data_IF_996229990333
#
_entry.id   IF_996229990333
#
_cell.length_a   1.000
_cell.length_b   1.000
_cell.length_c   1.000
_cell.angle_alpha   90.00
_cell.angle_beta   90.00
_cell.angle_gamma   90.00
#
_symmetry.space_group_name_H-M   'P 1'
#
loop_
_entity.id
_entity.type
_entity.pdbx_description
1 polymer ?
#
# COMPACT_ATOMS: atom_id res chain seq x y z
N UNK A 1 -19.27 0.16 -8.89
CA UNK A 1 -17.87 1.02 -8.24
C UNK A 1 -17.74 1.37 -7.25
N UNK A 2 -16.54 0.97 -6.76
CA UNK A 2 -16.23 0.93 -5.19
C UNK A 2 -17.03 2.51 -5.12
N UNK A 3 -17.82 2.98 -3.64
CA UNK A 3 -17.92 3.86 -3.29
C UNK A 3 -16.79 4.23 -2.26
N UNK A 4 -15.68 5.74 -2.29
CA UNK A 4 -14.60 6.07 -1.46
C UNK A 4 -15.71 7.39 -0.66
N UNK A 5 -15.71 7.27 1.00
CA UNK A 5 -15.91 8.28 0.96
C UNK A 5 -15.21 9.18 2.14
N UNK A 6 -14.86 10.33 1.74
CA UNK A 6 -13.24 10.76 2.71
C UNK A 6 -14.13 11.29 3.86
N UNK A 7 -14.04 11.72 5.34
CA UNK A 7 -14.90 12.22 6.26
C UNK A 7 -13.95 12.22 7.60
N UNK A 8 -14.19 13.17 8.68
CA UNK A 8 -14.18 12.68 10.18
C UNK A 8 -14.89 12.49 10.80
N UNK A 9 -16.31 12.21 10.22
CA UNK A 9 -17.53 11.69 11.73
C UNK A 9 -17.28 9.61 10.42
N UNK A 10 -16.31 8.78 10.81
CA UNK A 10 -16.41 7.62 10.54
C UNK A 10 -17.52 6.80 11.02
N UNK A 11 -18.17 7.09 12.80
CA UNK A 11 -18.82 6.03 12.98
C UNK A 11 -20.70 6.35 11.92
N UNK A 12 -20.98 7.80 11.81
CA UNK A 12 -21.64 8.33 10.89
C UNK A 12 -21.94 7.76 9.43
N UNK A 13 -20.87 7.90 8.80
CA UNK A 13 -20.80 7.20 7.74
C UNK A 13 -20.99 5.61 7.60
N UNK A 14 -19.91 4.68 8.43
CA UNK A 14 -20.57 3.55 8.71
C UNK A 14 -22.01 2.93 8.92
N UNK A 15 -22.56 4.22 9.93
CA UNK A 15 -24.10 4.07 10.00
C UNK A 15 -24.88 3.81 8.63
N UNK A 16 -24.84 4.91 7.98
CA UNK A 16 -25.62 5.47 6.81
C UNK A 16 -25.03 4.07 5.83
N UNK A 17 -24.63 3.70 5.40
CA UNK A 17 -23.87 2.57 5.07
C UNK A 17 -24.58 1.41 5.22
N UNK A 18 -24.81 0.98 6.38
CA UNK A 18 -25.57 0.02 6.94
C UNK A 18 -26.96 -0.10 7.16
N UNK A 19 -27.30 1.68 7.24
CA UNK A 19 -29.22 1.72 6.53
C UNK A 19 -29.15 1.42 5.42
N UNK A 20 -28.38 2.23 4.04
CA UNK A 20 -28.15 1.68 2.89
C UNK A 20 -28.18 0.70 2.72
N UNK A 21 -27.75 -0.21 3.01
CA UNK A 21 -27.35 -1.84 2.81
C UNK A 21 -28.21 -2.56 3.27
N UNK A 22 -28.87 -2.54 4.20
CA UNK A 22 -30.13 -3.22 5.22
C UNK A 22 -29.76 -4.53 4.99
N UNK A 23 -28.00 -5.07 5.72
CA UNK A 23 -27.88 -6.06 5.74
C UNK A 23 -28.52 -7.09 6.77
N UNK A 24 -28.32 -8.19 7.02
CA UNK A 24 -29.38 -9.22 7.82
C UNK A 24 -28.60 -9.09 9.68
N UNK A 25 -27.14 -9.32 9.20
CA UNK A 25 -26.55 -8.98 10.42
C UNK A 25 -25.38 -8.31 9.65
N UNK A 26 -24.14 -7.17 11.00
CA UNK A 26 -22.72 -6.57 10.57
C UNK A 26 -22.15 -7.48 11.32
N UNK A 27 -20.49 -7.27 10.73
CA UNK A 27 -19.96 -8.06 11.52
C UNK A 27 -18.26 -7.49 11.25
N UNK A 28 -17.76 -6.93 12.85
CA UNK A 28 -16.34 -5.93 12.18
C UNK A 28 -15.22 -7.53 12.30
N UNK A 29 -14.89 -6.66 11.26
CA UNK A 29 -12.87 -7.57 11.63
C UNK A 29 -12.01 -6.69 11.57
N UNK A 30 -10.84 -6.76 12.66
CA UNK A 30 -9.65 -5.88 13.19
C UNK A 30 -9.04 -6.69 13.49
N UNK A 31 -7.77 -6.01 13.81
CA UNK A 31 -6.54 -6.56 14.71
C UNK A 31 -6.91 -5.99 16.21
N UNK A 32 -5.85 -6.91 17.18
CA UNK A 32 -6.33 -6.48 18.09
C UNK A 32 -5.17 -4.94 18.75
N UNK A 33 -4.40 -3.96 17.94
CA UNK A 33 -3.97 -2.89 17.90
C UNK A 33 -5.28 -1.76 17.72
N UNK A 34 -6.00 -2.07 16.99
CA UNK A 34 -7.16 -1.19 16.47
C UNK A 34 -8.54 -1.58 16.84
N UNK A 35 -8.41 -2.81 17.69
CA UNK A 35 -9.73 -3.01 18.48
C UNK A 35 -9.46 -2.13 20.07
N UNK A 36 -8.58 -2.28 20.31
CA UNK A 36 -8.14 -1.18 22.03
C UNK A 36 -7.53 0.38 21.20
N UNK A 37 -7.34 0.28 20.26
CA UNK A 37 -6.67 1.86 20.72
C UNK A 37 -7.95 2.50 19.42
N UNK A 38 -8.52 2.06 18.81
CA UNK A 38 -9.96 2.90 17.52
C UNK A 38 -11.03 2.78 17.81
N UNK A 39 -11.40 0.98 18.39
CA UNK A 39 -12.80 0.50 18.12
C UNK A 39 -13.81 1.19 18.99
N UNK A 40 -12.86 1.66 19.97
CA UNK A 40 -13.90 2.42 21.39
C UNK A 40 -14.29 3.60 20.98
N UNK A 41 -13.47 4.23 20.07
CA UNK A 41 -13.85 5.72 20.00
C UNK A 41 -15.11 5.73 18.85
N UNK A 42 -15.05 4.68 18.38
CA UNK A 42 -16.15 4.80 17.23
C UNK A 42 -17.91 4.28 17.71
N UNK A 43 -17.85 4.03 19.01
CA UNK A 43 -18.67 3.30 19.59
C UNK A 43 -19.55 2.40 18.81
N UNK A 44 -19.28 1.68 17.98
CA UNK A 44 -20.35 0.84 16.96
C UNK A 44 -20.62 -0.44 18.09
N UNK A 45 -21.77 -0.96 18.04
CA UNK A 45 -21.95 -1.73 18.74
C UNK A 45 -21.84 -3.09 17.90
N UNK A 46 -21.58 -3.69 17.10
CA UNK A 46 -21.87 -5.19 16.63
C UNK A 46 -20.35 -5.84 16.90
N UNK A 47 -20.83 -7.40 16.45
CA UNK A 47 -19.97 -8.18 16.65
C UNK A 47 -18.52 -8.34 16.03
N UNK A 48 -17.61 -8.34 16.80
CA UNK A 48 -15.90 -8.47 16.89
C UNK A 48 -15.46 -9.50 16.52
N UNK A 49 -14.69 -9.99 14.95
CA UNK A 49 -13.63 -11.16 14.94
C UNK A 49 -12.07 -10.11 15.21
N UNK A 50 -11.33 -11.05 16.00
CA UNK A 50 -9.85 -10.18 16.12
C UNK A 50 -8.93 -10.97 15.88
N UNK A 51 -8.29 -10.77 14.67
CA UNK A 51 -6.82 -11.26 14.32
C UNK A 51 -5.58 -10.42 15.07
N UNK A 52 -4.29 -11.26 14.87
CA UNK A 52 -3.32 -10.88 15.29
C UNK A 52 -2.27 -9.89 14.54
N UNK A 53 -2.07 -8.64 14.62
CA UNK A 53 -1.55 -7.54 14.35
C UNK A 53 -0.15 -8.36 13.69
N UNK A 54 -0.02 -7.65 12.22
CA UNK A 54 1.66 -7.91 11.49
C UNK A 54 1.37 -8.57 10.61
N UNK A 55 2.06 -8.55 9.76
CA UNK A 55 2.48 -9.22 8.39
C UNK A 55 2.60 -10.68 8.36
N UNK A 56 3.19 -10.88 9.62
CA UNK A 56 3.85 -12.53 9.87
C UNK A 56 2.08 -13.29 9.25
N UNK A 57 0.96 -12.53 10.32
CA UNK A 57 -0.10 -13.11 10.76
C UNK A 57 -1.33 -12.54 9.45
N UNK A 58 -0.61 -12.54 8.61
CA UNK A 58 -1.34 -12.19 6.91
C UNK A 58 -1.22 -13.63 6.50
N UNK A 59 -1.88 -14.47 6.91
CA UNK A 59 -1.82 -16.40 6.66
C UNK A 59 -3.05 -17.11 6.38
N UNK A 60 -2.86 -18.21 6.62
CA UNK A 60 -4.36 -19.46 6.40
C UNK A 60 -4.73 -19.58 7.77
N UNK A 61 -4.19 -19.50 8.49
CA UNK A 61 -4.39 -19.55 10.02
C UNK A 61 -5.45 -18.87 10.39
N UNK A 62 -5.26 -17.25 10.20
CA UNK A 62 -5.54 -15.93 10.34
C UNK A 62 -7.16 -16.03 9.66
N UNK A 63 -6.95 -16.63 8.01
CA UNK A 63 -7.99 -16.54 7.81
C UNK A 63 -9.27 -17.68 8.15
N UNK A 64 -8.43 -18.52 8.43
CA UNK A 64 -9.64 -19.62 9.64
C UNK A 64 -10.12 -19.21 10.06
N UNK A 65 -9.10 -18.76 11.34
CA UNK A 65 -10.07 -17.85 12.46
C UNK A 65 -11.28 -16.68 11.96
N UNK A 66 -11.26 -16.02 10.64
CA UNK A 66 -12.43 -15.18 10.75
C UNK A 66 -13.32 -15.98 10.53
N UNK A 67 -13.13 -17.11 8.97
CA UNK A 67 -14.03 -18.13 8.66
C UNK A 67 -14.66 -18.74 9.71
N UNK A 68 -14.23 -18.98 10.53
CA UNK A 68 -15.08 -19.71 12.20
C UNK A 68 -15.38 -18.94 12.94
N UNK A 69 -15.24 -17.44 12.99
CA UNK A 69 -16.01 -16.28 13.75
C UNK A 69 -17.23 -15.97 13.03
N UNK A 70 -16.92 -15.86 12.03
CA UNK A 70 -18.03 -15.72 10.95
C UNK A 70 -19.98 -16.46 11.07
N UNK A 71 -19.10 -17.96 11.04
CA UNK A 71 -20.14 -18.84 11.33
C UNK A 71 -20.33 -18.98 12.81
N UNK A 72 -19.73 -18.67 13.63
CA UNK A 72 -20.15 -18.29 14.85
C UNK A 72 -20.85 -17.85 15.61
N UNK A 73 -20.49 -16.30 15.21
CA UNK A 73 -21.69 -15.24 15.00
C UNK A 73 -22.59 -15.11 14.25
N UNK A 74 -23.22 -16.55 13.23
CA UNK A 74 -24.54 -16.50 12.84
C UNK A 74 -24.32 -16.05 11.13
N UNK A 75 -23.29 -15.68 10.59
CA UNK A 75 -23.08 -14.90 9.54
C UNK A 75 -23.78 -15.53 8.45
N UNK A 76 -24.62 -14.68 7.32
CA UNK A 76 -25.23 -15.23 6.21
C UNK A 76 -25.03 -14.22 5.07
N UNK A 77 -25.04 -15.58 3.45
CA UNK A 77 -25.01 -14.49 2.78
C UNK A 77 -25.62 -13.01 2.28
N UNK A 78 -26.94 -12.61 3.60
CA UNK A 78 -27.00 -11.11 3.53
C UNK A 78 -26.22 -10.58 4.74
N UNK A 79 -25.21 -11.08 4.73
CA UNK A 79 -24.31 -10.37 5.99
C UNK A 79 -23.41 -8.82 5.81
N UNK A 80 -23.09 -8.22 6.43
CA UNK A 80 -21.67 -7.24 5.91
C UNK A 80 -20.97 -7.19 6.49
N UNK A 81 -19.55 -7.76 6.13
CA UNK A 81 -18.14 -7.36 6.66
C UNK A 81 -17.69 -6.08 6.81
N UNK A 82 -17.32 -5.56 7.76
CA UNK A 82 -16.64 -4.15 8.04
C UNK A 82 -15.29 -4.56 8.41
N UNK A 83 -13.95 -4.15 7.55
CA UNK A 83 -13.24 -3.87 7.93
C UNK A 83 -12.58 -3.39 8.40
N UNK A 84 -12.08 -2.60 9.87
CA UNK A 84 -11.69 -1.97 10.46
C UNK A 84 -10.00 -2.21 10.91
N UNK A 85 -8.72 -1.50 9.96
CA UNK A 85 -7.62 -2.41 10.14
C UNK A 85 -6.82 -1.59 9.17
N UNK A 86 -5.22 -1.72 9.37
CA UNK A 86 -4.34 -1.66 8.78
C UNK A 86 -4.25 -2.46 6.73
N UNK A 87 -3.82 -2.59 6.36
CA UNK A 87 -3.51 -3.37 4.90
C UNK A 87 -3.70 -4.82 5.16
N UNK A 88 -3.40 -5.45 6.55
CA UNK A 88 -3.68 -6.99 7.12
C UNK A 88 -5.00 -7.14 7.15
N UNK A 89 -5.60 -5.95 7.91
CA UNK A 89 -7.04 -6.88 7.93
C UNK A 89 -7.78 -6.13 6.54
N UNK A 90 -7.51 -5.46 5.84
CA UNK A 90 -8.55 -5.10 4.75
C UNK A 90 -8.30 -5.99 3.97
N UNK A 91 -7.04 -6.55 3.31
CA UNK A 91 -6.54 -7.64 2.34
C UNK A 91 -7.38 -8.97 2.61
N UNK A 92 -6.90 -9.29 4.02
CA UNK A 92 -7.24 -10.58 4.52
C UNK A 92 -8.87 -10.61 4.96
N UNK A 93 -9.83 -9.77 5.62
CA UNK A 93 -10.99 -9.31 5.57
C UNK A 93 -11.66 -9.33 4.61
N UNK A 94 -11.00 -8.93 3.11
CA UNK A 94 -11.57 -8.80 1.53
C UNK A 94 -11.62 -9.77 1.68
N UNK A 95 -10.33 -10.44 1.64
CA UNK A 95 -10.68 -12.12 1.16
C UNK A 95 -11.13 -12.83 1.60
N UNK A 96 -11.50 -13.04 3.20
CA UNK A 96 -12.60 -13.57 3.92
C UNK A 96 -13.69 -13.52 3.26
N UNK A 97 -14.22 -12.46 3.40
CA UNK A 97 -15.60 -12.19 2.63
C UNK A 97 -15.98 -12.47 1.70
N UNK A 98 -14.81 -12.27 0.55
CA UNK A 98 -14.76 -12.65 -0.73
C UNK A 98 -15.15 -13.85 -1.01
N UNK A 99 -14.91 -15.03 -0.31
CA UNK A 99 -14.59 -16.21 -0.28
C UNK A 99 -15.65 -17.01 0.63
N UNK A 100 -16.24 -16.47 1.71
CA UNK A 100 -17.20 -16.98 2.51
C UNK A 100 -18.34 -16.85 2.10
N UNK A 101 -19.61 -18.57 2.15
CA UNK A 101 -20.67 -18.10 1.41
C UNK A 101 -20.93 -18.28 0.06
N UNK A 102 -19.81 -18.24 -0.81
CA UNK A 102 -19.24 -17.12 -2.10
C UNK A 102 -19.11 -16.28 -2.26
N UNK A 103 -19.34 -15.08 -1.39
CA UNK A 103 -19.12 -13.66 -1.57
C UNK A 103 -20.02 -13.00 -0.21
N UNK A 104 -19.53 -12.10 0.46
CA UNK A 104 -20.49 -11.47 1.51
C UNK A 104 -20.02 -9.95 0.85
N UNK A 105 -21.15 -8.87 1.22
CA UNK A 105 -20.92 -7.76 0.88
C UNK A 105 -19.57 -7.03 2.38
N UNK A 106 -18.46 -6.42 1.64
CA UNK A 106 -17.64 -5.57 2.82
C UNK A 106 -17.55 -4.17 2.80
N UNK A 107 -17.05 -3.63 4.15
CA UNK A 107 -16.73 -2.07 3.80
C UNK A 107 -15.41 -2.56 4.31
N UNK A 108 -14.36 -1.32 3.62
CA UNK A 108 -13.08 -1.21 4.40
C UNK A 108 -13.19 0.22 5.14
N UNK A 109 -12.48 0.69 6.07
CA UNK A 109 -12.02 1.46 7.01
C UNK A 109 -10.80 1.11 7.40
N UNK A 110 -9.66 2.09 6.46
CA UNK A 110 -8.39 2.31 6.90
C UNK A 110 -7.84 2.73 7.87
N UNK A 111 -6.98 2.11 8.83
CA UNK A 111 -6.90 3.14 9.89
C UNK A 111 -4.95 2.81 9.76
N UNK A 112 -4.43 3.12 9.20
CA UNK A 112 -3.36 2.81 8.69
C UNK A 112 -3.02 3.82 7.12
N UNK A 113 -2.17 4.81 7.21
CA UNK A 113 -2.04 5.88 5.71
C UNK A 113 -1.75 5.01 4.65
N UNK A 114 -0.87 3.73 4.80
CA UNK A 114 -0.41 2.75 3.92
C UNK A 114 -1.68 2.02 3.31
N UNK A 115 -2.77 1.85 4.43
CA UNK A 115 -3.89 1.00 3.96
C UNK A 115 -4.81 2.01 2.98
N UNK A 116 -5.05 3.12 3.44
CA UNK A 116 -5.66 3.99 2.60
C UNK A 116 -5.74 4.77 1.44
N UNK A 117 -4.04 4.70 1.27
CA UNK A 117 -3.69 5.23 -0.16
C UNK A 117 -3.65 4.06 -0.69
N UNK A 118 -3.45 2.79 -0.57
CA UNK A 118 -3.26 1.91 -1.20
C UNK A 118 -3.98 0.45 -1.17
N UNK A 119 -4.03 -0.11 0.13
CA UNK A 119 -4.53 -1.58 0.20
C UNK A 119 -5.64 -1.63 -0.06
N UNK A 120 -6.56 -0.67 0.30
CA UNK A 120 -7.81 -0.60 0.92
C UNK A 120 -8.56 -0.65 -0.35
N UNK A 121 -7.74 -0.04 -1.25
CA UNK A 121 -8.36 0.46 -2.52
C UNK A 121 -7.65 -0.49 -3.90
N UNK A 122 -8.97 -0.53 -4.48
CA UNK A 122 -8.82 -1.21 -5.80
C UNK A 122 -8.78 -2.29 -6.25
N UNK A 123 -9.41 -3.48 -5.20
CA UNK A 123 -9.95 -4.78 -4.45
C UNK A 123 -9.27 -6.02 -4.74
N UNK A 124 -7.30 -5.46 -4.76
CA UNK A 124 -6.91 -6.71 -4.60
C UNK A 124 -6.98 -7.28 -2.92
N UNK A 125 -7.51 -8.52 -3.05
CA UNK A 125 -7.28 -8.92 -1.55
C UNK A 125 -6.50 -10.14 -1.16
N UNK A 126 -5.86 -10.45 -0.23
CA UNK A 126 -5.22 -11.78 -0.10
C UNK A 126 -4.67 -12.25 0.91
N UNK A 127 -3.92 -13.59 1.29
CA UNK A 127 -2.68 -13.37 2.08
C UNK A 127 -1.68 -14.07 1.42
N UNK A 128 -0.71 -14.24 2.91
CA UNK A 128 0.43 -14.72 2.37
C UNK A 128 0.93 -16.01 2.95
N UNK A 129 1.23 -17.00 1.87
CA UNK A 129 0.91 -18.47 1.84
C UNK A 129 2.73 -19.08 1.52
N UNK A 130 3.28 -19.94 2.17
CA UNK A 130 4.60 -20.46 2.31
C UNK A 130 5.65 -19.52 2.26
N UNK A 131 5.75 -18.36 3.01
CA UNK A 131 6.59 -17.19 3.19
C UNK A 131 6.58 -16.54 1.64
N UNK A 132 6.32 -16.53 0.92
CA UNK A 132 5.43 -15.65 -0.27
C UNK A 132 4.41 -14.51 0.33
N UNK A 133 4.48 -13.18 -0.22
CA UNK A 133 3.76 -12.41 0.11
C UNK A 133 2.50 -12.25 -0.75
N UNK A 134 1.30 -11.88 -0.29
CA UNK A 134 0.46 -11.85 -1.45
C UNK A 134 0.24 -12.73 -2.47
N UNK A 135 0.72 -14.05 -2.33
CA UNK A 135 0.60 -15.38 -3.47
C UNK A 135 -1.27 -15.81 -3.63
N UNK A 136 -2.04 -15.90 -2.38
CA UNK A 136 -3.21 -16.42 -2.69
C UNK A 136 -3.78 -14.98 -2.55
N UNK A 137 -5.11 -15.27 -3.39
CA UNK A 137 -6.02 -13.93 -3.37
C UNK A 137 -6.88 -13.72 -4.29
N UNK A 138 -7.92 -12.80 -4.25
CA UNK A 138 -9.05 -12.43 -4.92
C UNK A 138 -9.04 -11.19 -5.63
N UNK A 139 -9.55 -10.85 -7.00
CA UNK A 139 -10.14 -9.43 -7.34
C UNK A 139 -11.37 -8.80 -6.56
N UNK A 140 -11.51 -8.69 -5.30
CA UNK A 140 -12.72 -8.51 -5.08
C UNK A 140 -13.08 -7.23 -4.12
N UNK A 141 -13.86 -6.52 -4.91
CA UNK A 141 -13.74 -4.60 -4.77
C UNK A 141 -14.78 -4.96 -3.28
N UNK A 142 -14.46 -4.09 -2.61
CA UNK A 142 -15.37 -3.10 -1.58
C UNK A 142 -16.57 -2.40 -1.76
N UNK A 143 -17.67 -2.78 -1.05
CA UNK A 143 -19.00 -1.86 -1.37
C UNK A 143 -18.29 -0.49 -1.22
N UNK A 144 -17.53 -0.13 -0.20
CA UNK A 144 -17.70 1.27 0.05
C UNK A 144 -15.98 1.13 0.53
N UNK A 145 -15.25 2.40 0.68
CA UNK A 145 -14.15 3.14 1.43
C UNK A 145 -14.26 3.79 2.38
N UNK A 146 -14.24 4.11 3.75
CA UNK A 146 -14.68 5.17 4.38
C UNK A 146 -12.90 5.63 4.90
N UNK A 147 -12.68 6.57 4.34
CA UNK A 147 -10.88 6.78 4.74
C UNK A 147 -11.30 8.04 5.99
N UNK A 148 -10.62 8.45 6.51
CA UNK A 148 -10.31 9.29 7.58
C UNK A 148 -8.94 9.48 8.39
N UNK A 149 -8.15 10.34 8.27
CA UNK A 149 -6.96 10.92 8.93
C UNK A 149 -7.32 11.04 10.22
N UNK A 150 -8.25 10.91 11.10
CA UNK A 150 -8.52 10.86 12.46
C UNK A 150 -7.90 9.71 12.94
N UNK A 151 -7.95 8.51 12.46
CA UNK A 151 -7.81 7.25 12.36
C UNK A 151 -5.95 6.67 12.55
N UNK A 152 -5.18 7.91 12.55
CA UNK A 152 -4.00 7.89 11.63
C UNK A 152 -3.54 8.26 13.08
N UNK A 153 -4.29 9.20 14.20
CA UNK A 153 -3.59 10.04 15.51
C UNK A 153 -2.59 9.10 16.32
N UNK A 154 -2.68 7.02 16.05
CA UNK A 154 -2.20 6.47 17.25
C UNK A 154 -1.27 6.25 16.64
N UNK A 155 -0.88 6.15 14.90
CA UNK A 155 0.57 5.64 14.10
C UNK A 155 1.36 6.24 14.71
N UNK A 156 2.35 5.03 14.59
CA UNK A 156 4.00 5.67 14.30
C UNK A 156 4.33 6.24 13.82
N UNK A 157 5.47 7.41 13.57
CA UNK A 157 6.08 7.85 12.74
C UNK A 157 6.73 6.77 11.50
N UNK A 158 6.94 5.66 11.98
CA UNK A 158 7.43 4.87 10.81
C UNK A 158 6.03 4.32 9.35
N UNK A 159 5.23 4.60 10.54
CA UNK A 159 4.06 4.15 9.71
C UNK A 159 3.62 5.09 9.06
N UNK A 160 3.26 6.36 9.19
CA UNK A 160 3.21 8.01 8.48
C UNK A 160 3.78 7.79 7.47
N UNK A 161 5.60 7.33 7.47
CA UNK A 161 6.71 7.46 6.80
C UNK A 161 5.90 6.37 5.32
N UNK A 162 5.77 5.45 5.83
CA UNK A 162 5.36 4.07 5.05
C UNK A 162 4.60 4.10 4.16
N UNK A 163 2.83 4.87 4.47
CA UNK A 163 2.35 5.34 3.88
C UNK A 163 2.53 6.62 2.98
N UNK A 164 3.09 7.42 3.07
CA UNK A 164 3.42 8.56 3.00
C UNK A 164 4.37 8.16 1.27
N UNK A 165 4.98 7.73 1.14
CA UNK A 165 6.04 6.76 0.16
C UNK A 165 5.10 6.29 -0.95
N UNK A 166 3.99 6.02 -0.67
CA UNK A 166 2.73 5.57 -1.67
C UNK A 166 2.33 6.87 -2.20
N UNK A 167 2.07 8.17 -1.38
CA UNK A 167 1.71 8.87 -1.78
C UNK A 167 2.66 10.23 -2.83
N UNK A 168 4.03 9.97 -2.40
CA UNK A 168 4.82 10.30 -3.30
C UNK A 168 4.67 9.41 -4.56
N UNK A 169 5.04 8.82 -4.58
CA UNK A 169 4.90 7.87 -5.92
C UNK A 169 3.67 8.09 -6.54
N UNK A 170 2.45 8.58 -6.22
CA UNK A 170 0.94 8.75 -6.19
C UNK A 170 1.46 10.11 -7.00
N UNK A 171 2.43 11.21 -6.83
CA UNK A 171 2.22 12.38 -7.07
C UNK A 171 3.30 12.35 -8.20
N UNK A 172 4.37 11.67 -8.34
CA UNK A 172 4.99 11.18 -9.64
C UNK A 172 4.19 10.81 -10.57
N UNK A 173 3.30 10.19 -10.48
CA UNK A 173 2.61 9.27 -11.75
C UNK A 173 1.30 10.30 -11.83
N UNK A 174 1.17 11.14 -11.00
CA UNK A 174 0.26 12.54 -11.84
C UNK A 174 0.53 13.62 -12.14
N UNK A 175 1.26 14.50 -11.60
CA UNK A 175 1.76 15.38 -12.24
C UNK A 175 2.59 16.37 -11.61
N UNK A 176 3.86 17.69 -11.70
CA UNK A 176 4.70 17.90 -11.50
C UNK A 176 3.69 18.74 -10.15
N UNK A 177 2.25 19.63 -10.30
CA UNK A 177 2.35 20.21 -9.26
C UNK A 177 1.69 19.25 -7.97
N UNK A 178 1.54 18.13 -8.01
CA UNK A 178 0.55 17.37 -6.86
C UNK A 178 2.22 16.50 -6.38
N UNK A 179 3.30 16.41 -7.18
CA UNK A 179 4.46 15.71 -6.63
C UNK A 179 4.96 16.99 -5.43
N UNK A 180 5.38 18.32 -6.38
CA UNK A 180 6.21 19.59 -5.33
C UNK A 180 5.05 19.87 -4.29
N UNK A 181 3.61 19.65 -4.13
CA UNK A 181 2.90 20.18 -3.08
C UNK A 181 3.09 18.41 -2.18
N UNK A 182 3.46 17.48 -2.39
CA UNK A 182 4.06 15.75 -1.59
C UNK A 182 5.11 16.64 -0.76
N UNK A 183 6.08 16.60 -1.54
CA UNK A 183 7.41 17.23 -1.50
C UNK A 183 7.39 18.70 0.01
N UNK A 184 6.71 19.54 -0.32
CA UNK A 184 6.66 20.39 0.76
C UNK A 184 5.66 20.31 2.10
N UNK A 185 5.18 19.05 1.82
CA UNK A 185 4.41 18.64 3.26
C UNK A 185 5.12 17.82 4.32
N UNK A 186 5.20 18.34 5.57
CA UNK A 186 5.66 17.73 6.66
C UNK A 186 4.87 16.44 7.39
N UNK A 187 4.84 15.37 6.90
CA UNK A 187 4.26 14.55 7.37
C UNK A 187 4.30 14.30 9.17
N UNK A 188 5.48 14.60 9.40
CA UNK A 188 5.34 14.24 10.98
C UNK A 188 5.49 15.17 11.67
N UNK A 189 5.13 16.49 11.43
CA UNK A 189 4.92 17.59 12.10
C UNK A 189 3.29 17.96 11.38
N UNK A 190 2.16 17.25 10.63
CA UNK A 190 1.56 17.57 10.13
C UNK A 190 0.46 17.90 10.85
N UNK A 191 -0.39 18.82 10.81
CA UNK A 191 -2.43 18.61 11.44
C UNK A 191 -2.81 17.31 10.78
N UNK A 192 -3.18 16.53 10.75
CA UNK A 192 -3.80 15.36 10.27
C UNK A 192 -5.13 15.89 9.19
N UNK A 193 -5.97 17.13 9.63
CA UNK A 193 -6.97 17.47 8.50
C UNK A 193 -6.28 18.07 7.58
N UNK A 194 -5.19 18.42 7.64
CA UNK A 194 -4.24 19.12 6.51
C UNK A 194 -3.87 18.08 5.56
N UNK A 195 -4.09 16.86 5.66
CA UNK A 195 -3.75 15.59 5.06
C UNK A 195 -4.70 15.28 4.45
N UNK A 196 -5.97 15.25 4.96
CA UNK A 196 -7.21 14.61 4.22
C UNK A 196 -7.35 15.03 2.51
N UNK A 197 -7.32 16.30 2.03
CA UNK A 197 -6.99 16.41 0.49
C UNK A 197 -6.23 16.14 -0.10
N UNK A 198 -4.94 16.08 0.66
CA UNK A 198 -3.37 15.18 -0.48
C UNK A 198 -3.90 14.07 -0.40
N UNK A 199 -4.31 13.20 0.84
CA UNK A 199 -4.47 11.86 0.47
C UNK A 199 -5.32 11.63 -0.25
N UNK A 200 -6.88 12.32 -0.43
CA UNK A 200 -8.07 12.11 -1.52
C UNK A 200 -7.53 12.38 -3.05
N UNK A 201 -6.62 13.12 -3.34
CA UNK A 201 -5.76 13.91 -4.30
C UNK A 201 -5.06 12.65 -4.60
N UNK A 202 -4.43 11.90 -3.90
CA UNK A 202 -3.10 10.62 -3.82
C UNK A 202 -4.88 9.28 -4.47
N UNK A 203 -5.25 9.25 -3.48
CA UNK A 203 -6.16 8.04 -3.62
C UNK A 203 -6.96 8.15 -5.47
N UNK A 204 -7.37 9.28 -5.97
CA UNK A 204 -7.85 9.27 -6.94
C UNK A 204 -7.02 8.93 -8.16
N UNK A 205 -5.52 9.31 -7.84
CA UNK A 205 -4.77 8.88 -9.48
C UNK A 205 -4.73 7.24 -9.24
N UNK A 206 -4.98 6.58 -8.07
CA UNK A 206 -4.90 5.19 -7.79
C UNK A 206 -6.21 4.68 -8.53
N UNK A 207 -7.19 5.43 -7.82
CA UNK A 207 -8.77 4.69 -8.73
C UNK A 207 -8.64 4.67 -10.33
N UNK A 208 -8.24 6.35 -10.72
CA UNK A 208 -8.17 5.89 -12.06
C UNK A 208 -7.29 5.05 -13.10
N UNK A 209 -6.27 4.87 -12.49
CA UNK A 209 -5.48 3.99 -13.14
C UNK A 209 -6.11 2.50 -12.72
N UNK A 210 -6.85 2.06 -11.79
CA UNK A 210 -7.67 1.17 -11.68
C UNK A 210 -8.61 0.59 -12.42
N UNK A 211 -9.39 1.88 -12.53
CA UNK A 211 -11.17 1.44 -13.24
C UNK A 211 -10.34 1.80 -14.67
N UNK A 212 -9.28 2.20 -15.26
CA UNK A 212 -9.12 2.00 -16.96
C UNK A 212 -8.49 0.63 -16.91
N UNK A 213 -7.46 -0.07 -15.79
CA UNK A 213 -7.12 -1.28 -16.22
C UNK A 213 -7.40 -2.02 -14.86
N UNK A 214 -8.47 -2.68 -14.69
CA UNK A 214 -8.66 -3.62 -13.14
C UNK A 214 -7.81 -5.01 -13.28
N UNK A 215 -6.86 -5.47 -14.15
CA UNK A 215 -6.55 -6.91 -14.44
C UNK A 215 -5.19 -6.46 -14.19
N UNK A 216 -4.62 -5.17 -14.37
CA UNK A 216 -2.47 -4.63 -14.36
C UNK A 216 -2.32 -5.30 -15.63
N UNK A 217 -3.08 -5.21 -16.70
CA UNK A 217 -2.66 -5.85 -18.34
C UNK A 217 -2.20 -4.81 -18.92
N UNK A 218 -2.05 -3.19 -18.59
CA UNK A 218 -1.18 -2.24 -19.00
C UNK A 218 -0.92 -0.74 -18.27
N UNK A 219 -1.72 0.23 -18.52
CA UNK A 219 -1.33 1.28 -17.12
C UNK A 219 -1.23 1.36 -15.84
N UNK A 220 -1.75 -0.02 -15.27
CA UNK A 220 -1.78 -0.06 -13.69
C UNK A 220 -0.67 -0.71 -13.38
N UNK A 221 0.30 -0.84 -14.36
CA UNK A 221 2.26 -1.67 -14.36
C UNK A 221 2.44 -0.11 -13.93
N UNK A 222 2.16 0.98 -14.11
CA UNK A 222 2.59 2.33 -13.29
C UNK A 222 2.63 2.43 -12.36
N UNK A 223 1.72 1.89 -11.45
CA UNK A 223 1.48 1.76 -9.73
C UNK A 223 3.18 0.92 -8.98
N UNK A 224 3.87 -0.11 -10.29
CA UNK A 224 4.64 -0.50 -9.56
C UNK A 224 5.85 0.24 -9.49
N UNK A 225 6.17 1.83 -9.70
CA UNK A 225 7.31 2.87 -9.49
C UNK A 225 7.89 2.31 -8.67
N UNK A 226 9.43 2.27 -8.06
CA UNK A 226 10.29 2.18 -6.93
C UNK A 226 9.78 0.48 -6.59
N UNK A 227 8.86 -0.05 -7.17
CA UNK A 227 8.73 -1.44 -6.71
C UNK A 227 9.78 -2.72 -6.82
N UNK A 228 10.31 -2.75 -8.02
CA UNK A 228 10.88 -3.37 -8.45
C UNK A 228 12.63 -3.61 -7.77
N UNK A 229 13.04 -2.30 -7.80
CA UNK A 229 14.30 -2.33 -6.72
C UNK A 229 13.97 -2.23 -5.00
N UNK A 230 12.23 -1.55 -4.88
CA UNK A 230 12.14 -1.93 -3.52
C UNK A 230 12.06 -3.33 -3.40
N UNK A 231 11.35 -3.79 -3.23
CA UNK A 231 11.05 -5.13 -3.38
C UNK A 231 12.57 -6.24 -2.70
N UNK A 232 13.22 -5.89 -4.14
CA UNK A 232 14.81 -5.70 -3.40
C UNK A 232 15.16 -6.13 -2.32
N UNK A 233 15.06 -4.64 -1.49
CA UNK A 233 15.77 -3.69 -0.62
C UNK A 233 14.66 -4.38 0.56
N UNK A 234 13.54 -4.40 0.07
CA UNK A 234 12.79 -5.54 0.90
C UNK A 234 13.19 -6.90 1.37
N UNK A 235 13.87 -7.61 0.63
CA UNK A 235 13.80 -9.11 0.56
C UNK A 235 15.73 -9.40 1.18
N UNK A 236 16.39 -8.74 0.87
CA UNK A 236 17.94 -8.42 1.60
C UNK A 236 17.65 -7.84 3.03
N UNK A 237 16.61 -6.71 3.19
CA UNK A 237 16.41 -6.61 4.33
C UNK A 237 16.43 -7.83 5.53
N UNK A 238 15.31 -7.99 5.09
CA UNK A 238 14.47 -9.58 5.52
C UNK A 238 15.69 -11.01 5.88
N UNK A 239 16.54 -10.47 4.65
CA UNK A 239 17.61 -11.85 4.86
C UNK A 239 18.59 -11.57 5.69
N UNK A 240 19.01 -10.03 5.96
CA UNK A 240 19.90 -10.11 7.21
C UNK A 240 19.32 -10.16 8.48
N UNK A 241 18.20 -10.22 8.45
CA UNK A 241 17.27 -10.10 10.02
C UNK A 241 17.11 -8.73 10.21
N UNK A 242 17.27 -7.73 9.71
CA UNK A 242 16.63 -6.32 9.74
C UNK A 242 15.44 -5.70 8.81
N UNK A 243 14.38 -6.21 9.02
CA UNK A 243 13.49 -5.96 7.78
C UNK A 243 13.25 -4.42 8.12
N UNK A 244 12.53 -3.99 6.92
CA UNK A 244 12.42 -2.55 6.79
C UNK A 244 10.74 -2.28 6.51
N UNK A 245 10.05 -1.52 6.87
CA UNK A 245 8.62 -0.78 6.26
C UNK A 245 8.33 -1.16 5.17
N UNK A 246 7.51 -1.68 4.05
CA UNK A 246 7.37 -1.66 2.91
C UNK A 246 7.47 -0.14 2.31
N UNK A 247 6.66 1.02 2.44
CA UNK A 247 6.74 2.03 2.44
C UNK A 247 8.31 3.15 2.35
N UNK A 248 9.40 2.12 3.37
CA UNK A 248 10.39 2.65 3.15
C UNK A 248 11.09 2.09 1.86
N UNK A 249 11.18 0.63 1.59
CA UNK A 249 11.60 0.09 0.51
C UNK A 249 11.13 0.80 -0.94
N UNK A 250 10.10 1.02 -0.75
CA UNK A 250 9.36 1.89 -1.57
C UNK A 250 10.06 3.21 -1.95
N UNK A 251 9.92 3.85 -0.98
CA UNK A 251 10.91 5.19 -0.96
C UNK A 251 12.15 4.62 -1.30
N UNK A 252 13.00 4.28 -1.36
CA UNK A 252 14.15 3.90 -1.61
C UNK A 252 14.35 3.33 -3.09
N UNK A 253 13.30 2.41 -3.31
CA UNK A 253 12.70 2.07 -4.84
C UNK A 253 12.91 2.68 -5.74
N UNK A 254 11.91 4.39 -5.40
CA UNK A 254 11.62 4.93 -6.15
C UNK A 254 12.87 6.04 -6.69
N UNK A 255 13.66 6.45 -5.55
CA UNK A 255 14.70 6.73 -5.86
C UNK A 255 15.99 6.44 -6.67
N UNK A 256 16.00 4.84 -7.02
CA UNK A 256 17.10 3.74 -7.57
C UNK A 256 15.93 4.15 -9.29
N UNK A 257 14.86 3.92 -9.24
CA UNK A 257 14.04 3.81 -10.50
C UNK A 257 13.71 5.52 -11.15
N UNK A 258 13.86 6.59 -9.95
CA UNK A 258 14.47 7.81 -10.67
C UNK A 258 16.18 8.41 -11.03
N UNK A 259 17.21 7.54 -10.64
CA UNK A 259 18.05 7.60 -10.91
C UNK A 259 18.34 6.64 -12.65
N UNK A 260 17.39 5.72 -12.72
CA UNK A 260 17.69 4.77 -14.23
C UNK A 260 16.37 5.91 -14.95
N UNK A 261 15.64 6.34 -14.35
CA UNK A 261 15.04 7.52 -15.54
C UNK A 261 15.52 8.45 -16.44
N UNK A 262 16.55 8.88 -14.99
CA UNK A 262 17.70 10.00 -15.58
C UNK A 262 18.63 9.78 -16.50
N UNK A 263 19.34 8.89 -16.33
CA UNK A 263 20.12 8.19 -17.13
C UNK A 263 19.55 7.55 -18.47
N UNK A 264 18.40 6.88 -18.72
CA UNK A 264 17.34 6.11 -19.47
C UNK A 264 16.43 6.96 -20.45
N UNK A 265 16.13 7.99 -19.87
CA UNK A 265 14.46 8.25 -19.96
C UNK A 265 14.70 9.98 -20.22
N UNK A 266 15.49 10.46 -19.91
CA UNK A 266 16.35 11.63 -19.52
C UNK A 266 15.00 12.85 -18.53
N UNK A 267 14.73 12.26 -17.37
CA UNK A 267 13.92 12.64 -16.03
C UNK A 267 14.63 13.66 -15.75
N UNK A 268 14.11 14.56 -15.24
CA UNK A 268 15.53 15.83 -14.42
C UNK A 268 15.65 15.57 -13.34
N UNK A 269 16.78 15.74 -13.61
CA UNK A 269 18.13 15.55 -11.92
C UNK A 269 18.01 16.61 -11.02
N UNK A 270 16.80 17.36 -11.18
CA UNK A 270 16.28 18.27 -10.08
C UNK A 270 15.19 18.03 -8.82
N UNK A 271 14.27 17.18 -9.84
CA UNK A 271 13.49 16.23 -9.53
C UNK A 271 14.35 15.15 -8.69
N UNK A 272 14.46 14.67 -8.72
CA UNK A 272 15.89 13.53 -8.49
C UNK A 272 16.43 13.76 -6.96
N UNK A 273 16.98 14.97 -7.35
CA UNK A 273 17.82 15.90 -5.54
C UNK A 273 16.90 16.15 -4.85
N UNK A 274 16.04 16.83 -5.72
CA UNK A 274 14.60 17.16 -4.47
C UNK A 274 14.10 16.22 -3.61
N UNK A 275 13.78 14.81 -4.20
CA UNK A 275 13.80 13.73 -3.94
C UNK A 275 14.19 13.20 -3.03
N UNK A 276 15.59 12.93 -3.10
CA UNK A 276 16.88 12.33 -2.07
C UNK A 276 17.11 13.20 -0.81
N UNK A 277 16.76 14.85 -1.07
CA UNK A 277 16.70 15.74 0.28
C UNK A 277 15.99 15.24 1.24
N UNK A 278 14.29 15.75 0.59
CA UNK A 278 13.38 15.00 1.01
C UNK A 278 13.40 13.60 1.84
N UNK A 279 13.88 12.73 1.17
CA UNK A 279 14.05 11.44 2.32
C UNK A 279 15.07 11.58 3.30
N UNK A 280 16.13 12.27 3.34
CA UNK A 280 17.26 12.68 4.43
C UNK A 280 16.11 13.58 5.36
N UNK A 281 15.52 14.94 4.83
CA UNK A 281 14.89 15.61 5.54
C UNK A 281 13.91 14.84 6.49
N UNK A 282 13.72 13.70 5.83
CA UNK A 282 11.84 13.50 6.74
C UNK A 282 12.45 12.02 7.55
N UNK A 283 13.52 11.71 7.42
CA UNK A 283 14.21 11.01 8.32
C UNK A 283 13.79 9.13 8.50
N UNK A 284 13.78 8.71 6.29
CA UNK A 284 13.77 7.72 6.17
C UNK A 284 14.80 6.72 6.08
N UNK A 285 16.23 7.79 6.79
CA UNK A 285 17.71 6.98 6.66
C UNK A 285 18.27 6.31 5.41
N UNK A 286 18.60 5.41 5.78
CA UNK A 286 19.53 4.63 4.19
C UNK A 286 19.27 2.72 4.59
N UNK A 287 18.99 2.09 3.60
CA UNK A 287 18.99 0.90 3.55
C UNK A 287 20.52 0.69 4.26
N UNK A 288 20.74 -0.66 5.15
CA UNK A 288 22.32 -1.33 5.13
C UNK A 288 22.52 -2.07 4.02
N UNK A 289 23.05 -0.91 3.36
CA UNK A 289 23.72 -1.72 1.42
C UNK A 289 24.81 -1.52 1.21
N UNK A 290 25.59 -2.22 1.06
CA UNK A 290 27.18 -2.37 0.21
C UNK A 290 27.85 -2.77 -0.83
N UNK A 291 28.56 -2.72 -1.81
CA UNK A 291 28.50 -3.14 -3.07
C UNK A 291 28.79 -4.64 -2.97
N UNK A 292 28.91 -5.45 -1.60
CA UNK A 292 28.59 -6.64 -1.56
C UNK A 292 27.05 -7.39 -1.99
N UNK A 293 26.56 -6.44 -1.64
CA UNK A 293 25.16 -6.95 -1.27
C UNK A 293 24.41 -6.58 -2.97
N UNK A 294 25.12 -6.08 -4.03
CA UNK A 294 24.90 -5.71 -5.44
C UNK A 294 24.29 -7.48 -6.22
N UNK A 295 24.86 -7.81 -5.78
CA UNK A 295 24.46 -9.37 -6.50
C UNK A 295 23.55 -9.86 -6.23
N UNK A 296 23.34 -9.82 -4.92
CA UNK A 296 21.85 -9.96 -4.21
C UNK A 296 20.59 -9.45 -4.48
N UNK A 297 20.88 -8.18 -4.54
CA UNK A 297 19.90 -7.09 -5.23
C UNK A 297 19.16 -7.52 -6.34
N UNK A 298 20.16 -7.91 -7.72
CA UNK A 298 19.92 -8.19 -9.06
C UNK A 298 19.01 -9.33 -9.24
N UNK A 299 19.90 -10.53 -8.04
CA UNK A 299 18.63 -11.51 -8.13
C UNK A 299 17.69 -11.46 -7.56
N UNK A 300 17.49 -10.50 -6.47
CA UNK A 300 16.02 -10.56 -5.93
C UNK A 300 14.87 -9.43 -7.21
N UNK A 301 15.61 -8.58 -7.68
CA UNK A 301 15.39 -8.12 -8.91
C UNK A 301 14.31 -9.33 -10.13
N UNK A 302 15.46 -10.08 -10.44
CA UNK A 302 14.85 -11.32 -11.42
C UNK A 302 14.38 -11.76 -10.98
N UNK A 303 13.72 -12.37 -9.49
CA UNK A 303 12.70 -13.41 -9.19
C UNK A 303 11.29 -11.92 -8.83
N UNK A 304 11.40 -10.90 -9.32
CA UNK A 304 10.09 -10.24 -9.12
C UNK A 304 9.24 -10.58 -10.23
N UNK A 305 7.66 -10.97 -9.94
CA UNK A 305 6.92 -11.35 -10.12
C UNK A 305 6.38 -11.17 -11.72
N UNK A 306 6.94 -9.56 -11.91
CA UNK A 306 6.52 -9.24 -13.05
C UNK A 306 7.49 -9.30 -14.46
N UNK A 307 8.62 -9.67 -14.04
CA UNK A 307 9.08 -10.35 -14.76
C UNK A 307 8.93 -11.46 -16.21
N UNK A 308 8.44 -11.01 -17.38
CA UNK A 308 8.14 -12.06 -18.43
C UNK A 308 9.04 -13.00 -18.63
N UNK A 309 10.62 -13.00 -18.60
CA UNK A 309 11.17 -13.97 -18.54
C UNK A 309 12.43 -13.69 -17.57
N UNK A 310 12.94 -14.52 -17.69
CA UNK A 310 14.35 -14.89 -16.05
C UNK A 310 15.28 -13.53 -16.45
N UNK A 311 15.61 -13.81 -18.01
CA UNK A 311 16.35 -12.75 -18.24
C UNK A 311 16.57 -11.28 -18.40
N UNK A 312 15.39 -10.77 -17.79
CA UNK A 312 14.95 -9.34 -18.31
C UNK A 312 14.41 -8.65 -17.10
N UNK A 313 14.65 -7.62 -16.29
CA UNK A 313 14.21 -7.03 -15.13
C UNK A 313 13.35 -5.95 -15.75
N UNK A 314 12.59 -6.21 -15.52
CA UNK A 314 11.08 -4.42 -15.90
C UNK A 314 11.20 -3.45 -14.92
N UNK A 315 11.08 -2.35 -15.19
CA UNK A 315 10.96 -1.30 -14.69
C UNK A 315 9.54 -0.55 -14.90
N UNK A 316 9.22 0.30 -14.16
CA UNK A 316 8.39 1.23 -14.37
C UNK A 316 9.44 2.87 -14.24
N UNK A 317 9.35 3.46 -15.18
CA UNK A 317 10.56 4.22 -15.28
C UNK A 317 9.21 5.93 -15.25
N UNK A 318 10.60 7.09 -15.57
CA UNK A 318 9.80 8.17 -15.83
C UNK A 318 10.38 9.07 -16.91
N UNK A 319 9.79 9.83 -17.93
CA UNK A 319 10.32 10.89 -18.61
C UNK A 319 10.53 12.47 -18.11
N UNK A 320 9.37 12.30 -17.02
CA UNK A 320 9.05 13.76 -16.25
C UNK A 320 8.18 13.21 -15.15
N UNK A 321 7.73 13.76 -13.90
CA UNK A 321 6.57 13.94 -13.30
C UNK A 321 5.06 13.68 -13.87
N UNK A 322 4.18 12.51 -13.58
CA UNK A 322 3.11 12.94 -14.52
C UNK A 322 3.29 11.80 -15.81
N UNK A 323 4.50 11.21 -16.32
CA UNK A 323 4.56 10.59 -17.35
C UNK A 323 5.58 9.48 -17.15
N UNK A 324 4.40 8.51 -16.63
CA UNK A 324 5.24 7.08 -16.58
C UNK A 324 5.44 6.19 -17.55
N UNK A 325 6.28 5.25 -18.03
CA UNK A 325 7.01 4.40 -19.04
C UNK A 325 7.08 3.13 -18.51
N UNK A 326 5.74 2.54 -18.83
CA UNK A 326 6.09 0.86 -18.60
C UNK A 326 6.93 0.07 -19.17
N UNK A 327 6.95 -1.09 -18.20
CA UNK A 327 7.38 -2.23 -19.26
C UNK A 327 9.13 -1.59 -19.28
N UNK A 328 9.91 -0.83 -19.02
CA UNK A 328 10.95 -0.51 -19.71
C UNK A 328 12.27 -1.69 -18.65
N UNK A 329 13.25 -1.66 -19.56
CA UNK A 329 14.45 -2.96 -19.05
C UNK A 329 15.84 -1.58 -18.64
N UNK A 330 16.54 -2.32 -17.72
CA UNK A 330 18.14 -1.98 -17.66
C UNK A 330 19.24 -2.55 -17.74
N UNK A 331 19.93 -2.88 -18.17
CA UNK A 331 21.15 -3.23 -17.74
C UNK A 331 21.80 -3.66 -16.52
N UNK A 332 22.30 -4.78 -16.34
CA UNK A 332 22.78 -5.03 -15.09
C UNK A 332 23.60 -4.01 -14.55
N UNK A 333 24.14 -3.29 -15.77
CA UNK A 333 25.83 -2.43 -15.52
C UNK A 333 24.72 -1.12 -14.95
N UNK A 334 23.67 -0.66 -15.47
CA UNK A 334 23.06 0.65 -15.68
C UNK A 334 22.49 0.44 -13.78
N UNK A 335 22.04 -0.90 -13.45
CA UNK A 335 21.47 -1.23 -12.31
C UNK A 335 22.71 -0.73 -11.08
N UNK A 336 23.75 -1.75 -11.41
CA UNK A 336 24.59 -0.99 -10.75
C UNK A 336 25.27 0.00 -10.56
N UNK A 337 25.54 1.25 -11.42
CA UNK A 337 25.76 2.14 -11.63
C UNK A 337 24.40 3.22 -10.55
N UNK A 338 23.03 2.91 -10.68
CA UNK A 338 22.28 3.37 -10.04
C UNK A 338 22.06 3.19 -8.45
N UNK A 339 22.46 1.96 -8.14
CA UNK A 339 23.14 1.86 -6.76
C UNK A 339 24.34 2.75 -5.87
N UNK A 340 25.33 2.86 -6.76
CA UNK A 340 26.64 3.78 -6.64
C UNK A 340 25.94 4.95 -6.34
N UNK A 341 25.43 5.65 -7.34
CA UNK A 341 25.04 6.86 -7.33
C UNK A 341 23.92 7.11 -6.08
N UNK A 342 22.98 6.36 -5.84
CA UNK A 342 21.56 6.04 -4.87
C UNK A 342 22.46 6.08 -3.14
N UNK A 343 23.72 5.24 -2.96
CA UNK A 343 24.13 5.43 -1.57
C UNK A 343 25.06 6.90 -2.03
N UNK A 344 25.50 7.38 -2.65
CA UNK A 344 26.31 8.68 -2.59
C UNK A 344 25.07 9.31 -2.02
N UNK A 345 24.14 9.69 -2.94
CA UNK A 345 22.33 10.31 -2.71
C UNK A 345 22.23 10.37 -1.06
N UNK A 346 21.83 8.81 -0.78
CA UNK A 346 21.20 8.67 0.57
C UNK A 346 22.29 8.36 1.70
#
# INVERSE_FOLDING_TARGET
>A
MQKIVYTNDVSGAITAFVREMAPASVHIITDANVKNAVLPGLGLDFPVITVDPGDDNKNLDSLSRIWSGLISQGATRKSLVINIGGGVVTDMGGFAAATFKRGLRFINVPTTLLSAVDAAVGGKTGINFEGLKNEIGAFAQADAVVISTILFSSLPKTELLSGYAEMLKHGLLSSSESYASLLKFDILDADLTRLLPLLEESVRVKERIVTEDPCEKGIRRALNLGHTAGHAFEALAMHKGRPIPHGYAVAFGILVEMILSHTLEGFPSEELYLYASYLKEQGYGSPDISCKDYEALVEYMHHDKKNDTPSRINFTLLSSPGVPLIDRTASEAEILTAFDIFRDLI
#
